data_IF_350635515570
#
_entry.id   IF_350635515570
#
_cell.length_a   1.000
_cell.length_b   1.000
_cell.length_c   1.000
_cell.angle_alpha   90.00
_cell.angle_beta   90.00
_cell.angle_gamma   90.00
#
_symmetry.space_group_name_H-M   'P 1'
#
loop_
_entity.id
_entity.type
_entity.pdbx_description
1 polymer ?
#
# COMPACT_ATOMS: atom_id res chain seq x y z
N UNK A 1 -9.83 -1.46 -10.73
CA UNK A 1 -10.15 -1.66 -8.54
C UNK A 1 -10.65 -3.49 -8.15
N UNK A 2 -9.51 -3.37 -6.73
CA UNK A 2 -9.91 -4.84 -6.69
C UNK A 2 -9.56 -4.54 -4.88
N UNK A 3 -10.48 -5.85 -3.91
CA UNK A 3 -10.57 -5.95 -2.50
C UNK A 3 -10.12 -7.06 -2.25
N UNK A 4 -8.92 -6.95 -1.31
CA UNK A 4 -8.45 -7.90 -0.03
C UNK A 4 -8.20 -7.52 1.12
N UNK A 5 -7.54 -8.12 1.90
CA UNK A 5 -6.74 -8.18 3.52
C UNK A 5 -5.14 -8.74 3.52
N UNK A 6 -4.66 -8.24 4.55
CA UNK A 6 -3.20 -8.48 4.81
C UNK A 6 -3.27 -9.00 6.05
N UNK A 7 -2.56 -10.02 6.04
CA UNK A 7 -2.06 -10.79 7.18
C UNK A 7 -0.74 -10.93 7.09
N UNK A 8 0.00 -10.48 8.80
CA UNK A 8 1.07 -10.89 9.12
C UNK A 8 2.13 -10.35 7.78
N UNK A 9 2.13 -8.95 7.29
CA UNK A 9 3.12 -8.42 5.95
C UNK A 9 4.07 -7.91 6.94
N UNK A 10 5.62 -8.39 6.81
CA UNK A 10 6.38 -7.66 7.57
C UNK A 10 7.23 -6.43 5.94
N UNK A 11 8.35 -5.77 6.38
CA UNK A 11 8.97 -4.52 5.78
C UNK A 11 9.29 -5.55 4.34
N UNK A 12 8.68 -4.67 3.10
CA UNK A 12 9.17 -5.40 2.04
C UNK A 12 8.08 -6.81 1.09
N UNK A 13 6.94 -6.61 2.08
CA UNK A 13 5.64 -7.06 1.50
C UNK A 13 5.33 -6.39 0.47
N UNK A 14 4.64 -7.08 -0.37
CA UNK A 14 4.43 -6.50 -2.05
C UNK A 14 3.19 -7.41 -2.23
N UNK A 15 2.25 -6.32 -2.49
CA UNK A 15 0.93 -6.84 -3.14
C UNK A 15 0.90 -7.57 -4.43
N UNK A 16 -0.33 -8.00 -5.00
CA UNK A 16 -0.79 -8.44 -5.85
C UNK A 16 -0.17 -7.33 -7.35
N UNK A 17 0.12 -7.27 -8.81
CA UNK A 17 0.30 -6.13 -9.66
C UNK A 17 -1.02 -6.41 -10.01
N UNK A 18 -1.47 -5.39 -10.25
CA UNK A 18 -2.50 -5.12 -11.34
C UNK A 18 -2.18 -3.95 -12.58
N UNK A 19 -3.14 -3.94 -13.54
CA UNK A 19 -3.02 -3.09 -14.58
C UNK A 19 -3.85 -1.76 -14.65
N UNK A 20 -3.26 -0.50 -14.92
CA UNK A 20 -3.62 0.82 -14.35
C UNK A 20 -2.99 1.68 -15.83
N UNK A 21 -3.03 3.14 -15.67
CA UNK A 21 -3.17 4.46 -16.24
C UNK A 21 -3.59 5.66 -15.33
N UNK A 22 -2.84 6.98 -16.07
CA UNK A 22 -3.32 7.93 -15.27
C UNK A 22 -3.04 8.40 -13.66
N UNK A 23 -4.22 7.45 -13.16
CA UNK A 23 -4.29 7.20 -11.72
C UNK A 23 -4.32 6.15 -10.66
N UNK A 24 -4.00 5.44 -9.97
CA UNK A 24 -4.03 4.52 -8.84
C UNK A 24 -4.25 5.35 -7.37
N UNK A 25 -4.73 4.63 -6.97
CA UNK A 25 -5.56 4.96 -5.26
C UNK A 25 -5.34 3.87 -4.31
N UNK A 26 -4.43 3.67 -3.27
CA UNK A 26 -4.47 2.31 -1.91
C UNK A 26 -5.49 2.93 -1.21
N UNK A 27 -6.13 2.49 -0.38
CA UNK A 27 -6.91 2.40 0.27
C UNK A 27 -6.41 0.86 1.65
N UNK A 28 -5.91 1.67 2.72
CA UNK A 28 -5.71 0.31 4.06
C UNK A 28 -6.97 0.93 5.20
N UNK A 29 -8.16 -0.07 5.70
CA UNK A 29 -8.80 -0.40 6.69
C UNK A 29 -8.66 -0.51 7.68
N UNK A 30 -8.32 -0.05 9.21
CA UNK A 30 -8.28 -1.06 10.25
C UNK A 30 -7.22 -1.97 10.23
N UNK A 31 -6.05 -0.85 10.51
CA UNK A 31 -4.62 -1.59 10.24
C UNK A 31 -4.22 -1.86 11.92
N UNK A 32 -3.53 -2.83 12.11
CA UNK A 32 -2.64 -2.96 13.10
C UNK A 32 -1.01 -3.78 13.28
N UNK A 33 -0.37 -3.16 13.79
CA UNK A 33 1.06 -3.65 13.76
C UNK A 33 1.54 -4.41 14.99
N UNK A 34 1.63 -5.88 14.79
CA UNK A 34 1.97 -6.59 16.06
C UNK A 34 3.49 -6.24 16.42
N UNK A 35 4.06 -6.03 17.47
CA UNK A 35 5.47 -5.43 17.64
C UNK A 35 6.12 -4.62 17.07
N UNK A 36 4.96 -3.50 16.97
CA UNK A 36 5.33 -2.41 16.57
C UNK A 36 5.19 -0.92 17.91
N UNK A 37 6.02 -0.41 17.40
CA UNK A 37 5.85 0.81 18.84
C UNK A 37 5.48 2.49 17.67
N UNK A 38 5.40 2.25 16.66
CA UNK A 38 4.16 3.22 16.40
C UNK A 38 3.29 2.54 15.58
N UNK A 39 2.19 3.54 14.98
CA UNK A 39 0.59 3.49 14.85
C UNK A 39 1.09 3.96 13.00
N UNK A 40 2.00 2.89 12.23
CA UNK A 40 2.16 3.38 10.82
C UNK A 40 2.61 2.68 10.39
N UNK A 41 2.32 2.48 8.87
CA UNK A 41 2.95 1.81 7.51
C UNK A 41 2.92 3.01 6.09
N UNK A 42 4.84 2.72 6.04
CA UNK A 42 4.51 3.24 4.70
C UNK A 42 4.49 2.22 3.75
N UNK A 43 3.86 2.71 2.64
CA UNK A 43 3.41 2.60 1.46
C UNK A 43 4.00 2.78 0.36
N UNK A 44 4.71 2.33 -0.60
CA UNK A 44 5.57 2.73 -1.95
C UNK A 44 4.99 1.85 -3.13
N UNK A 45 4.80 3.01 -3.74
CA UNK A 45 4.00 2.55 -5.03
C UNK A 45 5.71 1.71 -6.17
N UNK A 46 5.14 1.24 -7.12
CA UNK A 46 5.91 0.73 -7.99
C UNK A 46 5.40 0.71 -9.19
N UNK A 47 6.58 0.19 -10.43
CA UNK A 47 5.74 -0.11 -11.35
C UNK A 47 6.72 -1.20 -12.09
N UNK A 48 5.77 -2.31 -12.55
CA UNK A 48 6.59 -3.22 -12.90
C UNK A 48 7.03 -3.49 -14.15
N UNK A 49 8.34 -3.32 -14.45
CA UNK A 49 8.80 -3.11 -15.77
C UNK A 49 9.26 -4.59 -16.52
N UNK A 50 9.19 -5.35 -17.25
CA UNK A 50 9.16 -6.27 -17.72
C UNK A 50 10.72 -6.32 -18.38
N UNK A 51 11.75 -6.77 -17.89
CA UNK A 51 13.41 -7.40 -18.18
C UNK A 51 14.10 -5.56 -17.52
N UNK A 52 13.19 -4.66 -16.63
CA UNK A 52 13.89 -3.89 -16.19
C UNK A 52 14.35 -3.41 -14.57
N UNK A 53 14.43 -2.61 -14.19
CA UNK A 53 14.47 -2.24 -12.75
C UNK A 53 13.31 -1.34 -12.71
N UNK A 54 12.24 -2.32 -11.83
CA UNK A 54 10.99 -1.23 -11.06
C UNK A 54 11.44 -0.08 -11.06
N UNK A 55 10.67 0.40 -11.21
CA UNK A 55 10.39 1.85 -11.19
C UNK A 55 9.47 2.56 -9.91
N UNK A 56 9.86 3.23 -9.00
CA UNK A 56 9.57 3.74 -8.14
C UNK A 56 8.95 5.09 -8.06
N UNK A 57 7.46 5.31 -7.61
CA UNK A 57 6.32 6.29 -7.83
C UNK A 57 6.65 6.98 -6.58
N UNK A 58 7.44 7.18 -5.24
CA UNK A 58 7.21 7.38 -4.16
C UNK A 58 6.10 6.60 -3.26
N UNK A 59 6.06 7.36 -2.09
CA UNK A 59 5.34 6.30 -0.92
C UNK A 59 4.84 7.48 0.18
N UNK A 60 3.77 6.87 0.27
CA UNK A 60 2.73 7.70 0.97
C UNK A 60 2.85 6.55 2.89
N UNK A 61 2.30 7.75 3.98
CA UNK A 61 2.56 7.04 5.05
C UNK A 61 1.50 7.07 5.63
N UNK A 62 0.64 5.67 5.83
CA UNK A 62 -0.57 5.58 6.36
C UNK A 62 -0.63 5.52 7.65
N UNK A 63 -1.31 6.32 8.57
CA UNK A 63 -1.14 6.43 10.46
C UNK A 63 -3.15 6.22 10.61
N UNK A 64 -3.72 7.06 9.89
CA UNK A 64 -5.30 7.17 10.24
C UNK A 64 -5.83 5.95 10.33
N UNK A 65 -5.35 4.74 9.67
CA UNK A 65 -6.46 3.54 9.42
C UNK A 65 -5.91 2.88 10.86
N UNK A 66 -4.93 3.01 11.55
CA UNK A 66 -4.39 2.55 13.00
C UNK A 66 -5.27 2.78 14.24
N UNK A 67 -5.77 3.78 14.09
CA UNK A 67 -7.61 4.56 14.69
C UNK A 67 -8.32 3.41 14.76
N UNK A 68 -8.64 2.17 14.48
CA UNK A 68 -9.71 1.81 14.39
C UNK A 68 -10.63 0.69 13.03
N UNK A 69 -11.24 -0.12 13.91
CA UNK A 69 -11.95 -0.46 12.72
C UNK A 69 -12.77 0.35 11.42
N UNK A 70 -13.51 1.61 11.83
CA UNK A 70 -13.72 3.03 11.01
C UNK A 70 -12.84 3.45 10.06
N UNK A 71 -11.64 3.54 10.25
CA UNK A 71 -10.80 4.18 10.12
C UNK A 71 -9.58 4.08 8.84
N UNK A 72 -9.55 4.79 7.80
CA UNK A 72 -9.25 4.35 6.39
C UNK A 72 -7.85 5.54 6.29
N UNK A 73 -6.92 4.95 5.38
CA UNK A 73 -5.35 6.27 5.38
C UNK A 73 -5.95 5.64 3.83
N UNK A 74 -5.27 6.42 2.72
CA UNK A 74 -5.37 6.64 1.47
C UNK A 74 -4.04 7.21 0.87
N UNK A 75 -3.72 6.82 -0.50
CA UNK A 75 -2.41 7.24 -0.98
C UNK A 75 -2.82 7.36 -2.65
N UNK A 76 -2.82 8.29 -3.10
CA UNK A 76 -2.89 8.72 -4.42
C UNK A 76 -2.07 8.88 -5.32
N UNK A 77 -1.68 8.08 -6.65
CA UNK A 77 -0.94 8.82 -7.52
C UNK A 77 -1.28 9.04 -8.59
N UNK A 78 -0.82 10.05 -9.12
CA UNK A 78 -1.90 10.34 -10.61
C UNK A 78 -0.19 11.03 -11.78
N UNK A 79 -0.54 10.92 -12.72
CA UNK A 79 0.40 10.81 -14.27
C UNK A 79 0.92 9.82 -14.05
N UNK A 80 0.45 8.27 -13.75
CA UNK A 80 0.99 7.07 -14.12
C UNK A 80 0.87 6.62 -15.39
N UNK A 81 1.86 6.49 -16.17
CA UNK A 81 1.87 5.89 -17.30
C UNK A 81 1.18 4.63 -17.31
N UNK A 82 0.98 3.86 -18.30
CA UNK A 82 0.02 2.71 -19.31
C UNK A 82 0.97 1.53 -18.69
N UNK A 83 0.55 0.92 -17.76
CA UNK A 83 1.44 -0.40 -17.08
C UNK A 83 0.77 -1.14 -16.11
N UNK A 84 1.55 -2.27 -15.23
CA UNK A 84 1.65 -2.99 -14.57
C UNK A 84 2.36 -2.30 -13.37
N UNK A 85 1.53 -2.26 -11.84
CA UNK A 85 1.83 -1.57 -10.98
C UNK A 85 1.74 -2.63 -9.35
N UNK A 86 2.23 -2.15 -8.63
CA UNK A 86 1.88 -2.85 -6.92
C UNK A 86 2.62 -2.20 -5.75
N UNK A 87 1.97 -2.38 -4.67
CA UNK A 87 2.19 -1.47 -3.94
C UNK A 87 3.05 -2.63 -2.79
N UNK A 88 4.19 -1.93 -1.89
CA UNK A 88 4.91 -2.35 -1.12
C UNK A 88 4.69 -1.98 0.51
N UNK A 89 4.79 -2.50 1.49
CA UNK A 89 4.34 -2.54 2.46
C UNK A 89 6.47 -2.11 3.39
N UNK A 90 6.82 -0.63 2.92
CA UNK A 90 8.11 -0.74 3.07
C UNK A 90 8.66 -0.27 4.03
N UNK A 91 7.93 -0.33 5.29
CA UNK A 91 8.49 0.44 6.85
C UNK A 91 7.27 0.28 7.71
N UNK A 92 6.86 -0.75 8.18
CA UNK A 92 6.11 -0.82 9.27
C UNK A 92 6.31 -0.62 10.57
N UNK A 93 5.42 0.35 11.27
CA UNK A 93 5.45 0.75 12.85
C UNK A 93 7.37 0.96 12.93
N UNK A 94 7.84 1.96 12.37
CA UNK A 94 9.27 2.21 12.16
C UNK A 94 10.33 1.55 11.52
N UNK A 95 9.96 0.11 11.15
CA UNK A 95 10.57 -0.69 10.15
C UNK A 95 11.81 -1.37 11.19
N UNK A 96 12.42 -2.20 9.99
CA UNK A 96 13.10 -3.76 10.54
C UNK A 96 12.96 -5.41 10.36
N UNK A 97 11.83 -4.65 9.68
CA UNK A 97 11.30 -6.34 9.33
C UNK A 97 10.53 -7.32 10.87
N UNK A 98 11.11 -6.68 11.83
CA UNK A 98 10.16 -7.42 13.27
C UNK A 98 8.38 -7.16 13.19
N UNK A 99 7.67 -6.36 12.48
CA UNK A 99 6.62 -6.06 12.91
C UNK A 99 5.33 -6.79 11.57
N UNK A 100 4.51 -7.17 12.49
CA UNK A 100 3.68 -7.82 11.41
C UNK A 100 2.33 -7.00 11.01
N UNK A 101 2.27 -6.48 10.11
CA UNK A 101 1.49 -5.37 9.74
C UNK A 101 0.07 -6.71 9.37
N UNK A 102 -1.30 -6.21 9.96
CA UNK A 102 -2.57 -6.93 9.26
C UNK A 102 -3.73 -5.58 8.98
N UNK A 103 -4.12 -5.85 7.82
CA UNK A 103 -5.10 -4.76 7.42
C UNK A 103 -6.62 -5.45 7.03
N UNK A 104 -7.47 -5.27 7.70
CA UNK A 104 -8.81 -5.53 7.27
C UNK A 104 -9.31 -5.57 6.17
N UNK A 105 -9.31 -4.23 5.54
CA UNK A 105 -9.42 -4.40 4.01
C UNK A 105 -8.55 -3.18 3.66
N UNK A 106 -8.00 -3.96 2.42
CA UNK A 106 -7.01 -3.51 1.70
C UNK A 106 -8.33 -2.93 0.30
N UNK A 107 -8.07 -1.76 -0.39
CA UNK A 107 -9.35 -1.39 -1.52
C UNK A 107 -7.99 -0.73 -2.71
N UNK A 108 -8.31 -1.26 -3.73
CA UNK A 108 -7.74 -0.46 -4.94
C UNK A 108 -8.17 0.08 -5.58
N UNK A 109 -8.01 1.39 -6.13
CA UNK A 109 -8.93 2.24 -6.82
C UNK A 109 -8.19 2.24 -8.22
N UNK A 110 -8.74 2.24 -9.28
CA UNK A 110 -7.73 2.14 -10.50
C UNK A 110 -8.94 3.38 -11.61
N UNK A 111 -10.15 3.54 -11.13
CA UNK A 111 -10.99 4.63 -12.17
C UNK A 111 -10.64 5.99 -11.45
N UNK A 112 -10.52 6.46 -12.53
CA UNK A 112 -9.79 8.15 -11.63
C UNK A 112 -11.56 7.97 -11.58
N UNK A 113 -12.72 8.48 -10.73
CA UNK A 113 -13.92 8.58 -10.20
C UNK A 113 -13.86 10.11 -10.07
N UNK A 114 -14.52 10.76 -11.14
CA UNK A 114 -14.90 11.99 -11.37
C UNK A 114 -15.41 13.34 -10.32
#
# INVERSE_FOLDING_TARGET
>A
NWTSYISSWTDGNESRRWTDESYSQVQFTNCFAQYGTTDQVVVQMWRDIPLAVDKSYGSKTFTNCFRGSGYTSNGEWTGLPSGDFYFEASKIAQGGSCCLLSVSTVYVDTTQAD
#
